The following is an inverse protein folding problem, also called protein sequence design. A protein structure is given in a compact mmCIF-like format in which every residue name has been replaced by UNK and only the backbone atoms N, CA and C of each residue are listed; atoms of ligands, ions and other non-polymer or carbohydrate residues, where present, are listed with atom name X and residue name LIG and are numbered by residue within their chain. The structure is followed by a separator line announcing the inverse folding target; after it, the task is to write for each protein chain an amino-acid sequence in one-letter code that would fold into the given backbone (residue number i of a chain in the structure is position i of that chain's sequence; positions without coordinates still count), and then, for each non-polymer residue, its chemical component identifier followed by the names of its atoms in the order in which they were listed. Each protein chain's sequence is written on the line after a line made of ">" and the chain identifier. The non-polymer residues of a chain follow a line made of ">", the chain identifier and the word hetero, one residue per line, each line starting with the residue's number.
data_IF_618177232011
#
_entry.id   IF_618177232011
#
_cell.length_a   1.000
_cell.length_b   1.000
_cell.length_c   1.000
_cell.angle_alpha   90.00
_cell.angle_beta   90.00
_cell.angle_gamma   90.00
#
_symmetry.space_group_name_H-M   'P 1'
#
loop_
_entity.id
_entity.type
_entity.pdbx_description
1 polymer ?
#
# COMPACT_ATOMS: atom_id res chain seq x y z
N UNK A 1 34.67 26.85 14.88
CA UNK A 1 34.50 26.37 13.96
C UNK A 1 33.19 25.50 13.96
N UNK A 2 32.53 26.01 13.74
CA UNK A 2 31.21 24.99 13.46
C UNK A 2 31.19 23.98 12.89
N UNK A 3 30.95 22.52 12.76
CA UNK A 3 30.60 21.34 11.97
C UNK A 3 29.67 21.27 11.70
N UNK A 4 28.99 21.37 10.34
CA UNK A 4 27.57 21.44 10.05
C UNK A 4 27.61 20.25 9.91
N UNK A 5 26.61 20.01 10.64
CA UNK A 5 25.59 18.67 10.78
C UNK A 5 25.44 18.27 8.58
N UNK A 6 25.69 17.38 8.41
CA UNK A 6 25.07 16.43 7.25
C UNK A 6 23.54 16.23 7.79
N UNK A 7 22.45 17.69 7.48
CA UNK A 7 21.18 17.29 7.34
C UNK A 7 20.69 15.40 6.87
N UNK A 8 20.81 14.22 7.38
CA UNK A 8 19.97 13.14 7.09
C UNK A 8 18.87 13.46 6.59
N UNK A 9 18.33 13.25 5.70
CA UNK A 9 17.09 12.97 4.65
C UNK A 9 17.00 11.87 4.83
N UNK A 10 15.99 11.78 5.95
CA UNK A 10 14.77 10.81 6.02
C UNK A 10 14.46 10.38 4.88
N UNK A 11 14.60 9.20 4.52
CA UNK A 11 13.75 8.46 2.99
C UNK A 11 12.20 9.21 3.36
N UNK A 12 11.42 10.15 2.75
CA UNK A 12 10.28 9.59 2.68
C UNK A 12 10.02 8.81 1.84
N UNK A 13 9.08 7.66 2.54
CA UNK A 13 8.32 6.54 1.73
C UNK A 13 7.44 6.54 1.62
N UNK A 14 6.61 7.76 1.31
CA UNK A 14 5.24 8.04 0.89
C UNK A 14 5.53 8.94 -0.67
N UNK A 15 4.82 8.51 -1.16
CA UNK A 15 5.28 9.27 -3.16
C UNK A 15 3.85 9.62 -3.77
N UNK A 16 3.91 10.47 -4.56
CA UNK A 16 1.92 11.10 -5.11
C UNK A 16 1.94 12.05 -4.72
N UNK A 17 0.94 12.72 -5.34
CA UNK A 17 0.26 14.28 -4.87
C UNK A 17 -0.94 13.68 -4.20
N UNK A 18 -1.63 14.13 -2.94
CA UNK A 18 -2.77 14.39 -1.84
C UNK A 18 -3.86 14.84 -3.43
N UNK A 19 -4.66 13.58 -3.41
CA UNK A 19 -5.76 13.99 -4.66
C UNK A 19 -7.15 14.62 -3.57
N UNK A 20 -6.90 15.58 -3.55
CA UNK A 20 -8.26 16.16 -2.58
C UNK A 20 -9.61 17.18 -3.87
N UNK A 21 -10.39 18.07 -3.32
CA UNK A 21 -11.14 18.63 -3.96
C UNK A 21 -10.82 19.49 -4.92
N UNK A 22 -9.49 20.44 -4.17
CA UNK A 22 -9.06 21.22 -5.03
C UNK A 22 -8.04 20.66 -6.54
N UNK A 23 -7.28 19.55 -5.84
CA UNK A 23 -6.58 18.80 -6.72
C UNK A 23 -7.55 18.59 -8.31
N UNK A 24 -9.09 18.02 -7.86
CA UNK A 24 -10.10 17.41 -8.85
C UNK A 24 -10.62 18.95 -9.61
N UNK A 25 -10.64 19.97 -9.26
CA UNK A 25 -10.96 20.98 -9.54
C UNK A 25 -10.35 21.61 -10.49
N UNK A 26 -8.99 21.67 -10.20
CA UNK A 26 -7.33 21.97 -10.86
C UNK A 26 -7.53 21.43 -12.13
N UNK A 27 -8.03 19.74 -11.84
CA UNK A 27 -7.18 18.67 -13.31
C UNK A 27 -8.72 18.78 -14.16
N UNK A 28 -9.96 19.44 -13.71
CA UNK A 28 -10.58 19.06 -14.52
C UNK A 28 -12.01 20.30 -14.32
N UNK A 29 -12.07 20.88 -14.75
CA UNK A 29 -12.50 21.91 -15.11
C UNK A 29 -14.22 22.29 -15.08
N UNK A 30 -14.71 20.53 -15.38
CA UNK A 30 -15.99 20.99 -14.98
C UNK A 30 -16.77 20.19 -13.64
N UNK A 31 -15.74 20.06 -12.81
CA UNK A 31 -16.05 20.01 -11.70
C UNK A 31 -15.60 21.56 -11.26
N UNK A 32 -15.23 23.18 -11.54
CA UNK A 32 -15.06 23.56 -10.54
C UNK A 32 -16.17 24.32 -9.81
N UNK A 33 -17.75 23.95 -10.56
CA UNK A 33 -18.41 24.68 -9.89
C UNK A 33 -19.16 23.64 -8.53
N UNK A 34 -19.01 22.58 -9.08
CA UNK A 34 -19.69 20.65 -8.46
C UNK A 34 -19.26 20.98 -7.06
N UNK A 35 -19.54 20.29 -6.88
CA UNK A 35 -19.37 19.76 -5.22
C UNK A 35 -18.38 18.60 -5.73
N UNK A 36 -17.50 17.93 -5.00
CA UNK A 36 -16.45 17.01 -5.16
C UNK A 36 -16.37 16.15 -4.05
N UNK A 37 -17.60 14.93 -4.24
CA UNK A 37 -17.31 13.89 -2.92
C UNK A 37 -16.63 12.54 -2.81
N UNK A 38 -15.93 11.84 -2.51
CA UNK A 38 -15.22 10.81 -1.88
C UNK A 38 -14.74 9.95 -2.95
N UNK A 39 -16.27 9.90 -4.26
CA UNK A 39 -16.11 9.10 -4.88
C UNK A 39 -15.73 9.30 -6.08
N UNK A 40 -16.02 10.61 -6.61
CA UNK A 40 -15.12 11.48 -7.26
C UNK A 40 -13.57 11.66 -7.01
N UNK A 41 -12.93 11.82 -5.86
CA UNK A 41 -11.62 11.79 -5.34
C UNK A 41 -10.76 10.24 -5.30
N UNK A 42 -11.77 9.35 -5.44
CA UNK A 42 -11.29 7.75 -5.06
C UNK A 42 -11.09 7.36 -6.98
N UNK A 43 -12.35 7.90 -7.53
CA UNK A 43 -11.75 7.42 -9.15
C UNK A 43 -10.88 8.17 -9.41
N UNK A 44 -10.19 9.26 -9.39
CA UNK A 44 -9.00 10.17 -10.10
C UNK A 44 -7.80 9.93 -9.34
N UNK A 45 -7.74 9.32 -7.84
CA UNK A 45 -6.64 8.71 -7.20
C UNK A 45 -6.37 7.33 -8.08
N UNK A 46 -7.34 6.64 -7.95
CA UNK A 46 -7.03 4.69 -8.48
C UNK A 46 -6.76 5.23 -10.54
N UNK A 47 -6.62 6.17 -10.79
CA UNK A 47 -6.01 6.29 -12.26
C UNK A 47 -4.83 6.90 -11.98
N UNK A 48 -4.45 7.08 -11.32
CA UNK A 48 -2.83 7.77 -10.71
C UNK A 48 -2.02 7.08 -9.93
N UNK A 49 -2.47 5.60 -9.80
CA UNK A 49 -1.62 4.78 -9.49
C UNK A 49 -0.25 4.18 -10.18
N UNK A 50 -0.67 4.30 -11.49
CA UNK A 50 0.60 4.18 -12.34
C UNK A 50 1.55 5.56 -12.42
N UNK A 51 1.03 6.20 -12.55
CA UNK A 51 1.47 7.93 -12.84
C UNK A 51 2.57 7.96 -11.56
N UNK A 52 2.24 7.61 -10.45
CA UNK A 52 3.00 7.67 -8.89
C UNK A 52 4.26 6.22 -8.73
N UNK A 53 4.01 5.31 -9.63
CA UNK A 53 4.89 3.88 -9.87
C UNK A 53 5.68 4.45 -11.20
N UNK A 54 5.62 5.62 -12.20
CA UNK A 54 6.59 6.21 -12.69
C UNK A 54 7.11 7.27 -12.76
N UNK A 55 6.78 7.84 -11.69
CA UNK A 55 7.63 9.00 -10.82
C UNK A 55 9.04 8.68 -11.15
N UNK A 56 9.73 9.79 -11.02
CA UNK A 56 11.53 9.91 -11.06
C UNK A 56 11.84 9.76 -9.41
N UNK A 57 10.73 9.80 -8.01
CA UNK A 57 10.92 10.15 -6.93
C UNK A 57 10.94 8.61 -6.33
N UNK A 58 10.00 8.03 -6.36
CA UNK A 58 9.68 6.43 -6.44
C UNK A 58 10.47 5.71 -7.04
N UNK A 59 10.97 6.23 -8.26
CA UNK A 59 12.16 5.21 -8.96
C UNK A 59 13.41 5.12 -8.18
N UNK A 60 13.79 6.09 -7.99
CA UNK A 60 14.93 6.45 -7.27
C UNK A 60 15.28 6.09 -5.59
N UNK A 61 14.01 5.80 -5.41
CA UNK A 61 13.72 5.27 -3.77
C UNK A 61 13.79 4.07 -4.01
N UNK A 62 12.82 3.40 -4.91
CA UNK A 62 12.93 1.59 -5.04
C UNK A 62 14.45 1.08 -5.24
N UNK A 63 15.22 2.15 -6.37
CA UNK A 63 16.44 1.64 -6.26
C UNK A 63 17.39 2.31 -4.78
N UNK A 64 16.67 3.32 -4.24
CA UNK A 64 17.96 2.95 -3.17
C UNK A 64 17.74 1.45 -1.72
N UNK A 65 16.51 1.31 -1.84
CA UNK A 65 16.20 -0.04 -1.34
C UNK A 65 16.72 -1.44 -2.10
N UNK A 66 16.78 -1.40 -2.61
CA UNK A 66 17.22 -2.55 -3.89
C UNK A 66 19.09 -2.53 -3.02
N UNK A 67 19.65 -1.22 -2.99
CA UNK A 67 21.02 -1.00 -2.81
C UNK A 67 21.36 -1.37 -1.39
N UNK A 68 20.37 -1.34 -0.46
CA UNK A 68 20.06 -1.82 0.99
C UNK A 68 20.47 -3.24 1.17
N UNK A 69 19.11 -3.79 -0.25
CA UNK A 69 19.32 -5.30 0.02
C UNK A 69 20.76 -5.99 -0.54
N UNK A 70 21.29 -5.36 -1.01
CA UNK A 70 22.86 -5.81 -1.71
C UNK A 70 23.66 -5.55 -0.45
N UNK A 71 23.52 -4.80 0.44
CA UNK A 71 24.04 -4.71 1.39
C UNK A 71 23.95 -5.28 2.38
N UNK A 72 22.88 -6.41 2.58
CA UNK A 72 22.75 -7.07 3.82
C UNK A 72 23.53 -8.21 3.49
N UNK A 73 24.51 -8.93 4.58
CA UNK A 73 25.13 -10.45 4.89
C UNK A 73 24.29 -11.28 4.42
N UNK A 74 24.44 -11.97 3.82
CA UNK A 74 23.68 -13.49 2.40
C UNK A 74 22.46 -12.97 2.02
N UNK A 75 22.97 -11.51 1.88
CA UNK A 75 21.52 -11.42 0.83
C UNK A 75 20.59 -12.23 -0.25
N UNK A 76 21.62 -13.36 -0.72
CA UNK A 76 21.05 -14.18 -1.88
C UNK A 76 20.48 -15.14 -1.01
N UNK A 77 20.23 -15.44 0.32
CA UNK A 77 19.70 -16.85 1.12
C UNK A 77 18.48 -15.69 1.70
N UNK A 78 18.60 -14.79 1.40
CA UNK A 78 17.21 -13.91 2.47
C UNK A 78 16.08 -13.75 1.17
N UNK A 79 14.92 -13.58 1.85
CA UNK A 79 13.50 -13.04 1.23
C UNK A 79 13.50 -11.76 1.08
N UNK A 80 13.07 -10.86 0.24
CA UNK A 80 12.98 -9.37 0.38
C UNK A 80 11.92 -9.32 -0.25
N UNK A 81 10.64 -8.15 1.01
CA UNK A 81 9.69 -7.81 0.10
C UNK A 81 9.52 -6.23 0.25
N UNK A 82 9.16 -5.45 -1.15
CA UNK A 82 9.27 -4.23 -1.32
C UNK A 82 7.42 -4.03 -1.32
N UNK A 83 7.04 -3.65 -0.42
CA UNK A 83 5.48 -3.50 0.10
C UNK A 83 5.42 -2.25 -0.01
N UNK A 84 4.88 -1.95 -1.65
CA UNK A 84 3.57 -1.16 -1.83
C UNK A 84 2.30 -1.20 -0.86
N UNK A 85 1.63 -0.21 -0.66
CA UNK A 85 0.50 0.32 -0.18
C UNK A 85 -0.14 1.70 -0.82
N UNK A 86 -0.75 1.45 -1.93
CA UNK A 86 -1.53 2.89 -2.23
C UNK A 86 -2.86 2.71 -2.00
N UNK A 87 -3.45 4.25 -1.32
CA UNK A 87 -4.44 4.91 -1.00
C UNK A 87 -5.11 5.67 -2.22
N UNK A 88 -6.57 4.84 -2.73
CA UNK A 88 -7.70 5.39 -3.19
C UNK A 88 -9.09 5.69 -2.90
N UNK A 89 -9.07 5.14 -1.63
CA UNK A 89 -10.35 5.91 -1.06
C UNK A 89 -11.17 6.56 -0.95
N UNK A 90 -10.57 7.87 -1.54
CA UNK A 90 -10.92 9.23 -1.53
C UNK A 90 -10.76 9.95 0.15
N UNK A 91 -9.92 9.42 1.11
CA UNK A 91 -10.09 10.12 1.78
C UNK A 91 -8.23 9.66 2.87
N UNK A 92 -8.12 10.35 3.79
CA UNK A 92 -6.91 9.52 4.26
C UNK A 92 -7.24 8.05 4.42
N UNK A 93 -6.38 7.22 4.90
CA UNK A 93 -6.57 5.92 5.37
C UNK A 93 -5.44 5.77 6.67
N UNK A 94 -5.41 5.69 7.72
CA UNK A 94 -4.89 5.58 9.04
C UNK A 94 -4.18 4.18 9.29
N UNK A 95 -2.78 3.98 9.98
CA UNK A 95 -2.15 2.52 10.37
C UNK A 95 -3.21 2.35 11.45
N UNK A 96 -4.17 1.10 11.17
CA UNK A 96 -4.72 0.85 12.72
C UNK A 96 -4.21 0.29 13.93
N UNK A 97 -2.95 -0.49 13.47
CA UNK A 97 -2.26 -0.96 14.66
C UNK A 97 -0.76 -1.12 14.01
N UNK A 98 0.56 -1.28 14.87
CA UNK A 98 1.83 -1.78 14.47
C UNK A 98 1.37 -3.09 13.33
N UNK A 99 2.19 -2.80 12.40
CA UNK A 99 2.37 -3.95 11.34
C UNK A 99 2.55 -5.31 11.52
N UNK A 100 2.18 -6.96 11.67
CA UNK A 100 2.92 -8.23 12.31
C UNK A 100 3.77 -8.35 10.95
N UNK A 101 4.55 -8.56 11.92
CA UNK A 101 5.59 -9.74 10.76
C UNK A 101 5.29 -11.42 11.44
N UNK A 102 5.06 -12.31 10.76
CA UNK A 102 4.55 -13.70 10.62
C UNK A 102 5.99 -14.57 10.54
N UNK A 103 6.99 -13.90 9.65
CA UNK A 103 8.27 -13.88 9.55
C UNK A 103 9.35 -13.03 9.01
N UNK A 104 9.99 -12.15 9.80
CA UNK A 104 11.03 -11.53 8.91
C UNK A 104 11.12 -10.46 10.03
N UNK A 105 11.30 -9.04 9.57
CA UNK A 105 11.00 -7.62 10.43
C UNK A 105 11.57 -6.79 9.13
N UNK A 106 10.87 -5.64 9.42
CA UNK A 106 10.91 -4.25 8.37
C UNK A 106 12.32 -4.17 9.09
N UNK A 107 13.17 -3.67 7.64
CA UNK A 107 14.23 -3.29 7.35
C UNK A 107 14.48 -1.92 7.50
N UNK A 108 15.30 -1.13 8.64
CA UNK A 108 16.24 0.54 8.85
C UNK A 108 14.88 0.81 9.24
N UNK A 109 14.70 2.19 9.44
CA UNK A 109 14.17 2.88 9.99
C UNK A 109 12.93 3.47 9.20
N UNK A 110 12.39 2.23 7.87
CA UNK A 110 11.09 2.63 6.89
C UNK A 110 9.92 1.94 7.47
N UNK A 111 9.40 2.38 8.48
CA UNK A 111 8.26 1.56 9.23
C UNK A 111 7.12 2.35 8.02
N UNK A 112 5.94 1.37 8.23
CA UNK A 112 4.29 1.94 7.48
C UNK A 112 4.10 3.27 8.26
N UNK A 113 3.59 3.94 7.34
CA UNK A 113 3.17 5.69 7.72
C UNK A 113 1.63 5.35 8.55
N UNK A 114 1.92 5.96 9.53
CA UNK A 114 0.38 6.44 10.47
C UNK A 114 -0.52 7.27 9.47
N UNK A 115 -0.08 7.62 8.91
CA UNK A 115 -1.19 8.40 7.55
C UNK A 115 -0.40 7.95 6.00
N UNK A 116 -1.60 7.43 5.15
CA UNK A 116 -1.23 7.62 3.93
C UNK A 116 -2.43 8.46 3.04
N UNK A 117 -2.04 9.55 2.25
CA UNK A 117 -3.22 10.68 1.93
C UNK A 117 -4.00 9.76 0.51
N UNK A 118 -5.57 10.21 0.56
CA UNK A 118 -5.94 9.63 -0.97
C UNK A 118 -4.81 9.99 -2.26
N UNK A 119 -4.79 9.44 -2.88
CA UNK A 119 -3.72 9.49 -4.37
C UNK A 119 -2.09 9.10 -4.29
N UNK A 120 -1.83 8.96 -2.25
CA UNK A 120 -0.42 8.42 -2.29
C UNK A 120 -0.12 7.26 -2.09
N UNK A 121 0.89 6.81 -2.42
CA UNK A 121 1.71 5.41 -2.12
C UNK A 121 2.90 4.95 -1.38
N UNK A 122 2.39 4.33 -0.29
CA UNK A 122 3.59 4.38 0.77
C UNK A 122 4.37 2.86 0.47
N UNK A 123 5.75 2.90 0.59
CA UNK A 123 6.42 1.57 0.09
C UNK A 123 7.27 1.87 1.37
N UNK A 124 7.36 0.25 2.07
CA UNK A 124 8.09 -0.20 3.04
C UNK A 124 9.03 -1.57 2.24
N UNK A 125 10.55 -1.47 2.95
CA UNK A 125 11.34 -3.09 2.60
C UNK A 125 10.75 -3.73 4.24
N UNK A 126 10.69 -4.84 3.73
CA UNK A 126 10.64 -5.90 4.42
C UNK A 126 11.78 -7.27 4.00
N UNK A 127 12.64 -7.96 5.21
CA UNK A 127 13.35 -8.79 5.37
C UNK A 127 12.83 -9.89 5.63
N UNK A 128 12.23 -10.95 5.60
CA UNK A 128 11.68 -12.30 5.46
C UNK A 128 10.53 -12.60 4.56
N UNK A 129 9.77 -13.69 4.93
CA UNK A 129 9.10 -14.26 3.72
C UNK A 129 7.57 -13.70 3.82
N UNK A 130 7.05 -13.41 5.27
CA UNK A 130 5.60 -12.75 5.33
C UNK A 130 5.26 -12.05 6.43
N UNK A 131 4.18 -11.36 6.02
CA UNK A 131 3.90 -10.19 7.32
C UNK A 131 2.61 -9.49 6.57
N UNK A 132 2.02 -8.74 7.65
CA UNK A 132 0.46 -8.04 7.02
C UNK A 132 0.88 -7.08 7.91
N UNK A 133 0.16 -6.04 7.04
CA UNK A 133 -0.74 -4.62 7.68
C UNK A 133 -2.26 -3.95 7.38
N UNK A 134 -2.42 -3.76 8.21
CA UNK A 134 -4.08 -3.03 8.36
C UNK A 134 -4.64 -1.41 8.48
N UNK A 135 -5.00 -1.21 7.57
CA UNK A 135 -4.77 0.55 7.51
C UNK A 135 -6.88 0.58 7.77
N UNK A 136 -7.29 1.56 8.50
CA UNK A 136 -8.71 2.05 8.63
C UNK A 136 -8.79 3.79 7.64
N UNK A 137 -9.78 3.10 7.03
CA UNK A 137 -10.29 4.32 6.34
C UNK A 137 -12.15 4.61 6.32
N UNK A 138 -12.65 5.36 5.55
CA UNK A 138 -14.31 5.49 5.20
C UNK A 138 -14.20 4.91 3.47
N UNK A 139 -15.62 3.80 3.95
CA UNK A 139 -16.16 3.54 2.70
C UNK A 139 -16.77 4.87 2.35
N UNK A 140 -17.38 3.97 1.15
CA UNK A 140 -18.31 5.15 0.28
C UNK A 140 -19.49 6.01 1.06
N UNK A 141 -20.08 5.17 1.79
CA UNK A 141 -20.67 5.27 2.88
C UNK A 141 -20.37 6.13 4.26
N UNK A 142 -19.30 6.57 4.15
CA UNK A 142 -19.08 7.07 5.13
C UNK A 142 -18.35 6.51 6.30
N UNK A 143 -18.56 5.22 6.60
CA UNK A 143 -18.73 4.42 7.61
C UNK A 143 -16.84 4.19 8.26
N UNK A 144 -16.11 3.88 8.38
CA UNK A 144 -15.50 3.20 9.36
C UNK A 144 -15.30 1.95 8.95
N UNK A 145 -14.06 1.58 7.90
CA UNK A 145 -13.68 0.06 7.67
C UNK A 145 -12.25 0.14 7.86
N UNK A 146 -11.40 -0.95 7.64
CA UNK A 146 -10.29 -1.46 7.98
C UNK A 146 -10.22 -2.58 6.80
N UNK A 147 -8.58 -2.90 5.73
CA UNK A 147 -8.15 -3.36 4.67
C UNK A 147 -7.22 -4.31 5.63
N UNK A 148 -7.22 -5.58 5.92
CA UNK A 148 -5.98 -6.05 6.22
C UNK A 148 -4.87 -5.97 4.36
N UNK A 149 -3.83 -6.26 4.56
CA UNK A 149 -2.96 -6.15 3.57
C UNK A 149 -2.13 -7.30 3.97
N UNK A 150 -1.62 -8.83 3.74
CA UNK A 150 -0.73 -9.49 3.87
C UNK A 150 0.13 -10.62 2.77
N UNK A 151 0.79 -10.76 2.96
CA UNK A 151 1.61 -11.51 1.95
C UNK A 151 2.65 -12.42 2.60
N UNK A 152 3.20 -13.42 1.36
CA UNK A 152 3.72 -14.40 1.42
C UNK A 152 4.36 -14.40 0.41
N UNK A 153 6.20 -14.07 0.54
CA UNK A 153 6.71 -13.98 -0.86
C UNK A 153 7.41 -15.71 -0.98
N UNK A 154 7.60 -16.69 0.00
CA UNK A 154 8.21 -18.05 -0.22
C UNK A 154 7.52 -18.73 0.81
N UNK A 155 6.60 -19.60 0.53
CA UNK A 155 6.63 -21.14 1.29
C UNK A 155 7.52 -22.13 1.04
N UNK A 156 6.57 -23.07 1.48
CA UNK A 156 7.47 -24.64 0.81
C UNK A 156 7.68 -25.28 -0.02
N UNK A 157 6.11 -24.74 -0.84
CA UNK A 157 6.16 -24.92 -2.30
C UNK A 157 6.62 -24.19 -3.34
N UNK A 158 7.38 -23.08 -3.06
CA UNK A 158 8.17 -22.35 -3.84
C UNK A 158 6.90 -20.91 -4.29
N UNK A 159 5.85 -21.47 -4.22
CA UNK A 159 4.53 -20.36 -4.29
C UNK A 159 4.42 -18.99 -3.14
N UNK A 160 4.10 -17.79 -4.08
CA UNK A 160 3.60 -16.90 -3.43
C UNK A 160 1.83 -16.68 -2.79
N UNK A 161 1.87 -16.26 -1.87
CA UNK A 161 0.20 -15.66 -1.58
C UNK A 161 0.23 -14.50 -1.14
N UNK A 162 -0.85 -13.91 -1.17
CA UNK A 162 -1.37 -12.71 -0.57
C UNK A 162 -2.82 -12.73 -0.07
N UNK A 163 -3.12 -12.27 0.77
CA UNK A 163 -4.35 -11.91 1.29
C UNK A 163 -4.83 -10.58 1.22
N UNK A 164 -6.09 -9.90 1.26
CA UNK A 164 -6.58 -8.92 1.77
C UNK A 164 -7.83 -9.00 2.04
N UNK A 165 -8.60 -8.42 2.90
CA UNK A 165 -10.21 -8.58 3.76
C UNK A 165 -10.49 -7.29 3.98
N UNK A 166 -11.42 -6.89 3.85
CA UNK A 166 -12.18 -5.65 4.67
C UNK A 166 -13.39 -5.78 5.54
N UNK A 167 -12.57 -5.56 6.67
CA UNK A 167 -13.90 -5.76 7.71
C UNK A 167 -14.45 -4.53 8.40
N UNK A 168 -15.04 -4.19 9.53
CA UNK A 168 -14.94 -3.22 10.63
C UNK A 168 -13.65 -3.32 11.33
N UNK A 169 -13.54 -2.05 12.24
CA UNK A 169 -12.05 -2.11 12.60
C UNK A 169 -12.08 -3.42 14.01
N UNK A 170 -13.36 -3.09 14.70
CA UNK A 170 -13.43 -4.18 16.24
C UNK A 170 -12.86 -5.71 15.03
N UNK A 171 -13.48 -5.86 13.87
CA UNK A 171 -12.84 -7.31 13.82
C UNK A 171 -11.10 -7.21 14.18
N UNK A 172 -10.52 -6.69 14.30
CA UNK A 172 -9.21 -6.56 14.37
C UNK A 172 -8.48 -7.03 15.67
N UNK A 173 -10.03 -6.34 17.06
CA UNK A 173 -9.11 -6.01 18.19
C UNK A 173 -9.06 -7.69 19.03
N UNK A 174 -8.84 -8.55 18.31
CA UNK A 174 -8.54 -9.99 19.13
C UNK A 174 -7.14 -10.36 18.18
N UNK A 175 -6.69 -9.49 17.85
CA UNK A 175 -4.93 -9.63 17.23
C UNK A 175 -4.73 -11.28 16.82
N UNK A 176 -5.85 -11.42 16.31
CA UNK A 176 -6.07 -13.30 16.17
C UNK A 176 -4.87 -13.21 14.67
N UNK A 177 -3.35 -13.11 14.78
CA UNK A 177 -2.81 -13.21 13.50
C UNK A 177 -2.42 -14.66 12.56
N UNK A 178 -2.90 -15.99 14.24
CA UNK A 178 -2.80 -16.98 13.42
C UNK A 178 -4.31 -17.29 12.55
N UNK A 179 -5.45 -16.79 12.49
CA UNK A 179 -6.38 -16.60 11.87
C UNK A 179 -6.15 -16.13 10.37
N UNK A 180 -5.17 -14.68 10.37
CA UNK A 180 -5.09 -14.60 9.34
C UNK A 180 -3.51 -15.39 8.65
N UNK A 181 -2.95 -15.72 9.43
CA UNK A 181 -1.90 -17.01 8.73
C UNK A 181 -1.92 -17.86 8.10
N UNK A 182 -3.94 -18.49 8.61
CA UNK A 182 -4.33 -19.70 7.81
C UNK A 182 -5.10 -19.61 6.84
N UNK A 183 -5.10 -18.06 6.24
CA UNK A 183 -5.95 -17.28 5.12
C UNK A 183 -4.41 -16.48 4.09
N UNK A 184 -3.62 -16.98 4.58
CA UNK A 184 -2.89 -16.40 3.84
C UNK A 184 -2.27 -17.81 2.60
N UNK A 185 -3.18 -18.44 1.72
CA UNK A 185 -3.04 -19.41 0.75
C UNK A 185 -4.00 -18.92 -0.44
N UNK A 186 -3.99 -17.82 -0.48
CA UNK A 186 -4.41 -17.15 -2.05
C UNK A 186 -3.45 -16.88 -3.06
N UNK A 187 -4.02 -17.74 -3.91
CA UNK A 187 -2.91 -16.90 -5.60
C UNK A 187 -2.94 -15.59 -5.67
N UNK A 188 -1.58 -14.87 -6.16
CA UNK A 188 -1.86 -13.44 -6.19
C UNK A 188 -2.47 -13.89 -7.95
N UNK A 189 -3.11 -12.31 -8.42
CA UNK A 189 -3.93 -11.77 -7.84
C UNK A 189 -5.15 -12.32 -7.15
N UNK A 190 -5.16 -11.44 -5.60
CA UNK A 190 -6.73 -11.58 -5.10
C UNK A 190 -6.89 -10.13 -4.57
N UNK A 191 -8.70 -10.29 -4.10
CA UNK A 191 -9.21 -9.26 -3.89
C UNK A 191 -10.73 -9.20 -3.13
N UNK A 192 -11.05 -8.31 -2.56
CA UNK A 192 -12.18 -8.37 -1.44
C UNK A 192 -12.74 -7.18 -1.69
N UNK A 193 -14.08 -7.57 -1.65
CA UNK A 193 -15.15 -5.81 -1.47
C UNK A 193 -16.35 -6.06 -0.49
N UNK A 194 -16.46 -5.01 0.61
CA UNK A 194 -17.08 -4.98 1.49
C UNK A 194 -18.02 -3.45 1.02
N UNK A 195 -19.33 -3.32 0.93
CA UNK A 195 -20.14 -2.29 1.36
C UNK A 195 -19.65 -1.01 0.71
N UNK A 196 -19.10 -0.66 -0.27
CA UNK A 196 -18.66 -0.40 -0.72
C UNK A 196 -17.01 0.23 -0.92
N UNK A 197 -16.52 -0.43 -0.33
CA UNK A 197 -15.16 -0.31 -0.34
C UNK A 197 -14.17 -2.08 -0.96
N UNK A 198 -13.42 -1.64 -1.79
CA UNK A 198 -12.64 -2.68 -2.66
C UNK A 198 -11.20 -2.62 -2.18
N UNK A 199 -10.52 -3.95 -2.56
CA UNK A 199 -9.34 -4.00 -2.01
C UNK A 199 -8.56 -5.07 -2.74
N UNK A 200 -7.18 -4.33 -3.28
CA UNK A 200 -6.54 -5.49 -4.53
C UNK A 200 -5.25 -5.92 -3.38
N UNK A 201 -5.06 -6.90 -3.77
CA UNK A 201 -3.65 -7.29 -3.26
C UNK A 201 -2.64 -8.42 -4.32
N UNK A 202 -1.64 -8.25 -4.61
CA UNK A 202 -0.94 -8.75 -5.92
C UNK A 202 0.61 -8.72 -5.38
N UNK A 203 1.22 -10.29 -5.81
CA UNK A 203 2.76 -9.85 -5.62
C UNK A 203 3.26 -10.69 -6.71
N UNK A 204 4.71 -9.88 -7.10
CA UNK A 204 5.63 -10.59 -8.45
C UNK A 204 7.17 -10.45 -8.26
N UNK A 205 7.78 -10.92 -8.50
CA UNK A 205 9.29 -10.83 -8.64
C UNK A 205 9.56 -9.84 -8.95
N UNK A 206 11.06 -9.13 -8.35
CA UNK A 206 11.17 -7.89 -8.58
C UNK A 206 12.05 -8.24 -10.50
N UNK A 207 11.33 -7.50 -11.40
CA UNK A 207 11.89 -7.98 -13.02
C UNK A 207 12.83 -7.48 -12.86
N UNK A 208 13.62 -6.23 -12.11
CA UNK A 208 15.02 -5.75 -11.98
C UNK A 208 16.10 -6.55 -10.99
N UNK A 209 15.96 -7.62 -10.84
CA UNK A 209 16.92 -8.50 -9.30
C UNK A 209 16.20 -9.42 -9.40
N UNK A 210 16.80 -10.57 -8.58
CA UNK A 210 17.49 -11.83 -8.16
C UNK A 210 16.01 -12.40 -7.57
N UNK A 211 15.75 -13.78 -7.86
CA UNK A 211 14.77 -14.78 -7.73
C UNK A 211 13.96 -14.85 -6.17
N UNK A 212 15.27 -13.82 -5.00
CA UNK A 212 14.61 -13.83 -3.68
C UNK A 212 13.53 -12.32 -3.51
N UNK A 213 13.44 -11.16 -4.50
CA UNK A 213 12.74 -10.07 -4.35
C UNK A 213 11.40 -9.63 -5.13
N UNK A 214 10.83 -9.93 -4.38
CA UNK A 214 9.54 -9.18 -4.84
C UNK A 214 8.91 -8.27 -4.57
N UNK A 215 7.95 -7.51 -4.84
CA UNK A 215 7.10 -6.70 -4.68
C UNK A 215 5.52 -6.81 -4.44
N UNK A 216 5.25 -6.76 -3.51
CA UNK A 216 4.12 -6.66 -3.10
C UNK A 216 3.02 -5.43 -3.54
N UNK A 217 2.06 -5.06 -4.19
CA UNK A 217 0.83 -4.42 -3.96
C UNK A 217 -0.40 -4.34 -3.73
N UNK A 218 -0.62 -3.86 -2.81
CA UNK A 218 -1.90 -3.69 -1.92
C UNK A 218 -2.86 -1.91 -2.42
N UNK A 219 -3.82 -1.78 -2.69
CA UNK A 219 -4.59 -0.79 -3.26
C UNK A 219 -6.03 -0.97 -2.68
N UNK A 220 -6.18 0.00 -1.78
CA UNK A 220 -7.72 0.30 -1.09
C UNK A 220 -8.38 1.36 -2.04
N UNK A 221 -9.63 0.80 -2.15
CA UNK A 221 -10.46 1.70 -3.32
C UNK A 221 -11.89 1.94 -2.68
N UNK A 222 -12.79 2.76 -2.89
CA UNK A 222 -14.09 2.47 -2.79
C UNK A 222 -14.62 1.60 -4.59
N UNK A 223 -15.99 0.71 -4.06
CA UNK A 223 -16.08 -0.43 -4.80
C UNK A 223 -16.55 0.20 -6.18
N UNK A 224 -17.24 1.79 -6.26
CA UNK A 224 -17.17 2.44 -7.30
C UNK A 224 -16.18 3.23 -8.30
N UNK A 225 -14.88 2.68 -7.99
CA UNK A 225 -14.07 3.22 -9.06
C UNK A 225 -14.37 3.36 -10.46
N UNK A 226 -14.89 2.56 -10.85
CA UNK A 226 -15.77 2.29 -12.49
C UNK A 226 -16.94 3.44 -12.72
N UNK A 227 -17.04 3.92 -14.28
CA UNK A 227 -17.09 5.40 -13.96
C UNK A 227 -18.82 5.54 -14.00
N UNK A 228 -18.63 6.19 -12.92
CA UNK A 228 -20.78 6.48 -12.80
C UNK A 228 -20.35 7.89 -13.34
N UNK A 229 -19.79 8.05 -14.47
CA UNK A 229 -20.60 9.22 -15.73
C UNK A 229 -22.41 8.74 -15.78
N UNK A 230 -22.97 8.94 -14.34
CA UNK A 230 -24.38 9.24 -14.92
C UNK A 230 -25.06 10.83 -15.20
N UNK A 231 -24.54 10.99 -16.82
CA UNK A 231 -24.69 12.07 -17.46
C UNK A 231 -26.27 12.13 -18.00
N UNK A 232 -26.96 12.81 -16.62
CA UNK A 232 -28.70 12.87 -17.04
C UNK A 232 -28.46 14.46 -17.59
#
# INVERSE_FOLDING_TARGET
>A
MSKQSAEGNEPQNVFGTKVDDQFVKNKFPEFETLEVNAADKSYFAYRLKEAVRNGTTYKAYVQTLRKIIEQQPDSDNKKYTICEIYNATGSPIHLLKKHHDFSGHILGDNYFPVTIENGQLAVVLHEGSSAAVIYKGQNYNGKTYAWLHAWENERDDDKRYVFTEIEKPEHYDSDDWNLVSSKLTQESPFHDDLKGSYSEASIRGDEDKHDNVCIYSGILTLEWGFPLFSIN
#
